data_IF_671233123550
#
_entry.id   IF_671233123550
#
_cell.length_a   1.000
_cell.length_b   1.000
_cell.length_c   1.000
_cell.angle_alpha   90.00
_cell.angle_beta   90.00
_cell.angle_gamma   90.00
#
_symmetry.space_group_name_H-M   'P 1'
#
loop_
_entity.id
_entity.type
_entity.pdbx_description
1 polymer ?
#
# COMPACT_ATOMS: atom_id res chain seq x y z
N UNK A 1 12.45 -12.94 21.94
CA UNK A 1 11.44 -12.10 22.40
C UNK A 1 11.57 -10.47 21.48
N UNK A 2 10.77 -10.48 19.79
CA UNK A 2 11.18 -9.63 18.99
C UNK A 2 10.72 -7.74 19.52
N UNK A 3 11.79 -7.23 20.05
CA UNK A 3 11.83 -6.09 20.47
C UNK A 3 10.55 -5.51 19.77
N UNK A 4 9.14 -5.18 19.60
CA UNK A 4 8.55 -4.10 18.71
C UNK A 4 9.23 -2.59 18.59
N UNK A 5 9.80 -2.21 17.58
CA UNK A 5 10.04 -1.05 17.25
C UNK A 5 8.82 0.18 17.95
N UNK A 6 9.07 0.85 18.59
CA UNK A 6 7.86 1.49 18.33
C UNK A 6 8.19 2.88 17.28
N UNK A 7 7.02 2.35 16.66
CA UNK A 7 6.42 3.37 15.44
C UNK A 7 6.59 4.64 16.27
N UNK A 8 7.43 5.79 15.82
CA UNK A 8 7.04 7.44 16.01
C UNK A 8 5.80 8.23 15.97
N UNK A 9 4.84 8.40 16.98
CA UNK A 9 3.51 8.86 16.59
C UNK A 9 3.40 9.89 15.19
N UNK A 10 3.77 10.36 14.48
CA UNK A 10 3.85 11.27 13.18
C UNK A 10 3.97 10.50 12.34
N UNK A 11 4.42 8.70 12.48
CA UNK A 11 4.93 8.03 11.43
C UNK A 11 3.73 6.93 11.42
N UNK A 12 2.73 7.25 11.95
CA UNK A 12 1.31 6.43 12.53
C UNK A 12 0.23 7.37 11.70
N UNK A 13 0.03 8.06 11.34
CA UNK A 13 -0.72 9.17 10.55
C UNK A 13 -0.09 8.81 9.29
N UNK A 14 -1.43 8.22 8.33
CA UNK A 14 -1.23 8.69 6.71
C UNK A 14 -2.30 9.38 6.18
N UNK A 15 -2.20 10.17 5.57
CA UNK A 15 -3.24 10.63 5.29
C UNK A 15 -3.39 10.35 3.62
N UNK A 16 -4.25 10.04 2.90
CA UNK A 16 -4.82 9.75 1.43
C UNK A 16 -5.23 10.89 0.64
N UNK A 17 -4.26 11.33 -0.22
CA UNK A 17 -4.38 12.54 -1.02
C UNK A 17 -5.53 12.24 -2.20
N UNK A 18 -6.71 11.75 -2.38
CA UNK A 18 -7.87 11.34 -2.39
C UNK A 18 -8.02 12.48 -3.56
N UNK A 19 -7.59 13.56 -4.09
CA UNK A 19 -7.72 13.97 -5.10
C UNK A 19 -7.53 14.30 -6.50
N UNK A 20 -8.74 15.04 -7.49
CA UNK A 20 -8.05 14.45 -8.70
C UNK A 20 -6.54 15.19 -9.45
N UNK A 21 -5.95 16.17 -9.18
CA UNK A 21 -4.91 16.54 -10.07
C UNK A 21 -3.69 16.79 -8.56
N UNK A 22 -2.28 16.53 -9.22
CA UNK A 22 -1.45 17.07 -8.32
C UNK A 22 -1.45 18.61 -7.63
N UNK A 23 -1.85 19.31 -8.18
CA UNK A 23 -1.83 20.82 -7.88
C UNK A 23 -3.03 20.60 -6.35
N UNK A 24 -4.21 19.84 -6.54
CA UNK A 24 -4.68 20.18 -5.27
C UNK A 24 -3.81 19.07 -3.85
N UNK A 25 -3.89 18.21 -4.80
CA UNK A 25 -2.58 17.07 -3.69
C UNK A 25 -1.50 18.18 -2.74
N UNK A 26 -1.06 19.39 -3.44
CA UNK A 26 0.45 19.80 -3.38
C UNK A 26 -0.33 20.60 -1.99
N UNK A 27 -1.29 21.30 -2.42
CA UNK A 27 -2.16 22.59 -1.76
C UNK A 27 -2.34 21.97 -0.32
N UNK A 28 -3.21 20.63 -0.10
CA UNK A 28 -3.62 19.96 0.97
C UNK A 28 -2.09 19.94 1.93
N UNK A 29 -1.34 19.15 1.02
CA UNK A 29 -0.03 19.13 2.03
C UNK A 29 0.53 19.83 2.38
N UNK A 30 0.55 21.08 1.72
CA UNK A 30 0.82 22.75 2.26
C UNK A 30 0.19 23.07 3.10
N UNK A 31 -0.72 22.78 3.18
CA UNK A 31 -1.38 23.21 4.08
C UNK A 31 -1.77 22.45 5.94
N UNK A 32 -1.45 20.78 5.37
CA UNK A 32 -0.96 20.11 6.72
C UNK A 32 0.63 20.43 7.39
N UNK A 33 1.28 20.73 6.51
CA UNK A 33 2.29 20.97 6.86
C UNK A 33 3.43 20.10 7.56
N UNK A 34 3.42 20.49 8.75
CA UNK A 34 4.25 19.38 9.26
C UNK A 34 3.68 19.06 10.40
N UNK A 35 2.44 18.75 10.16
CA UNK A 35 1.57 18.03 10.62
C UNK A 35 1.76 16.96 10.54
N UNK A 36 1.30 16.47 9.17
CA UNK A 36 1.54 15.32 8.86
C UNK A 36 2.83 14.75 7.85
N UNK A 37 3.61 13.48 8.56
CA UNK A 37 4.83 13.53 7.62
C UNK A 37 4.42 12.52 6.35
N UNK A 38 3.06 11.88 6.28
CA UNK A 38 2.89 10.63 5.77
C UNK A 38 1.75 10.93 4.23
N UNK A 39 2.23 10.10 3.37
CA UNK A 39 1.08 11.14 2.59
C UNK A 39 0.74 9.44 1.46
N UNK A 40 -0.40 8.89 1.65
CA UNK A 40 -0.64 7.98 0.33
C UNK A 40 -1.35 8.21 -1.28
N UNK A 41 -0.64 7.77 -2.20
CA UNK A 41 -0.98 8.56 -3.47
C UNK A 41 -1.93 7.17 -3.96
N UNK A 42 -2.82 7.28 -4.08
CA UNK A 42 -3.99 6.28 -4.41
C UNK A 42 -4.35 6.19 -6.14
N UNK A 43 -4.73 5.42 -6.85
CA UNK A 43 -5.08 5.35 -7.71
C UNK A 43 -5.65 6.66 -8.97
N UNK A 44 -6.75 7.08 -7.96
CA UNK A 44 -6.95 8.10 -9.08
C UNK A 44 -6.03 9.44 -9.45
N UNK A 45 -5.28 9.49 -8.44
CA UNK A 45 -4.48 10.64 -8.61
C UNK A 45 -3.30 10.15 -9.29
N UNK A 46 -2.73 8.72 -8.95
CA UNK A 46 -1.95 8.44 -10.03
C UNK A 46 -2.18 8.28 -11.63
N UNK A 47 -3.30 7.81 -11.70
CA UNK A 47 -3.76 8.04 -12.95
C UNK A 47 -3.90 9.52 -13.82
N UNK A 48 -4.15 10.82 -12.71
CA UNK A 48 -3.67 12.03 -13.68
C UNK A 48 -2.47 12.29 -14.02
N UNK A 49 -1.59 11.72 -14.37
CA UNK A 49 -0.41 11.92 -15.18
C UNK A 49 0.84 12.36 -14.33
N UNK A 50 0.84 13.08 -13.26
CA UNK A 50 1.58 13.81 -12.57
C UNK A 50 1.91 13.23 -11.55
N UNK A 51 2.01 11.79 -11.38
CA UNK A 51 2.14 11.26 -9.90
C UNK A 51 3.33 11.05 -9.48
N UNK A 52 4.44 10.63 -10.39
CA UNK A 52 5.70 10.73 -9.95
C UNK A 52 6.54 11.66 -9.65
N UNK A 53 5.65 12.60 -10.25
CA UNK A 53 6.02 14.37 -10.42
C UNK A 53 5.93 14.47 -8.47
N UNK A 54 5.05 14.36 -8.22
CA UNK A 54 4.29 14.46 -6.82
C UNK A 54 5.36 13.94 -6.16
N UNK A 55 5.37 12.01 -6.40
CA UNK A 55 6.31 11.50 -5.13
C UNK A 55 7.87 12.27 -5.44
N UNK A 56 8.27 13.01 -6.25
CA UNK A 56 9.62 13.30 -6.16
C UNK A 56 9.39 14.72 -5.37
N UNK A 57 8.69 15.33 -5.38
CA UNK A 57 8.14 16.74 -4.93
C UNK A 57 7.74 16.62 -2.92
N UNK A 58 7.10 15.34 -3.24
CA UNK A 58 7.13 15.04 -1.27
C UNK A 58 8.26 14.80 -0.77
N UNK A 59 8.87 13.99 -1.69
CA UNK A 59 10.54 13.63 -1.19
C UNK A 59 11.47 14.77 -0.85
N UNK A 60 11.49 15.92 -1.67
CA UNK A 60 12.07 16.84 -1.01
C UNK A 60 11.29 17.85 -0.27
N UNK A 61 10.51 17.48 0.61
CA UNK A 61 10.03 17.64 1.64
C UNK A 61 10.30 17.12 2.91
N UNK A 62 11.20 16.25 2.39
CA UNK A 62 10.96 14.83 3.50
C UNK A 62 9.50 13.90 4.13
N UNK A 63 8.77 14.38 3.47
CA UNK A 63 7.40 13.51 3.57
C UNK A 63 7.23 12.21 2.95
N UNK A 64 7.23 10.92 3.80
CA UNK A 64 6.92 9.77 3.13
C UNK A 64 5.92 9.27 2.33
N UNK A 65 6.08 8.48 1.55
CA UNK A 65 5.54 8.07 0.29
C UNK A 65 5.04 6.94 0.47
N UNK A 66 3.40 6.87 0.38
CA UNK A 66 2.59 5.40 0.11
C UNK A 66 1.78 4.90 -1.28
N UNK A 67 2.53 4.06 -1.41
CA UNK A 67 1.96 4.16 -3.55
C UNK A 67 0.79 2.78 -3.50
N UNK A 68 -0.51 3.37 -3.39
CA UNK A 68 -1.64 2.62 -3.21
C UNK A 68 -2.56 1.97 -4.18
N UNK A 69 -1.79 1.19 -4.97
CA UNK A 69 -2.55 1.04 -6.85
C UNK A 69 -3.00 -0.66 -6.45
N UNK A 70 -2.21 -1.12 -5.61
CA UNK A 70 -2.89 -3.04 -5.28
C UNK A 70 -2.27 -3.84 -6.38
N UNK A 71 -1.41 -3.58 -6.88
CA UNK A 71 -0.87 -4.44 -8.18
C UNK A 71 -1.46 -5.79 -7.88
N UNK A 72 -2.31 -6.43 -8.91
CA UNK A 72 -2.40 -7.25 -8.92
C UNK A 72 -2.65 -7.93 -10.61
N UNK A 73 -1.75 -8.93 -10.61
CA UNK A 73 -1.23 -9.44 -12.39
C UNK A 73 -0.67 -10.52 -12.24
N UNK A 74 -0.26 -11.05 -13.04
CA UNK A 74 1.09 -12.35 -12.81
C UNK A 74 1.93 -12.32 -12.39
N UNK A 75 2.09 -12.96 -11.32
CA UNK A 75 3.50 -12.83 -10.38
C UNK A 75 4.54 -12.51 -10.97
N UNK A 76 5.39 -12.56 -12.12
CA UNK A 76 6.49 -11.97 -13.00
C UNK A 76 6.01 -10.25 -13.15
N UNK A 77 4.53 -10.03 -13.87
CA UNK A 77 4.61 -8.79 -14.17
C UNK A 77 4.36 -7.85 -12.71
N UNK A 78 4.18 -8.36 -11.18
CA UNK A 78 3.63 -7.73 -10.49
C UNK A 78 5.30 -7.49 -9.80
N UNK A 79 6.30 -8.33 -9.57
CA UNK A 79 7.25 -8.20 -9.40
C UNK A 79 8.26 -7.57 -10.21
N UNK A 80 8.50 -7.12 -11.65
CA UNK A 80 9.03 -6.11 -12.11
C UNK A 80 8.07 -4.80 -12.05
N UNK A 81 6.87 -4.60 -11.80
CA UNK A 81 6.31 -3.34 -11.40
C UNK A 81 6.89 -3.06 -10.12
N UNK A 82 7.33 -3.74 -9.26
CA UNK A 82 7.52 -3.65 -7.76
C UNK A 82 9.00 -3.05 -8.61
N UNK A 83 10.02 -3.39 -8.80
CA UNK A 83 11.37 -2.84 -9.18
C UNK A 83 11.69 -2.08 -9.55
N UNK A 84 10.38 -1.26 -10.82
CA UNK A 84 10.50 0.13 -11.37
C UNK A 84 10.16 0.71 -10.16
N UNK A 85 9.55 0.70 -9.02
CA UNK A 85 9.80 1.46 -7.44
C UNK A 85 10.61 1.73 -6.77
N UNK A 86 11.99 1.30 -6.97
CA UNK A 86 13.02 0.58 -5.96
C UNK A 86 13.95 2.05 -6.19
N UNK A 87 14.23 2.85 -5.72
CA UNK A 87 15.15 3.99 -5.95
C UNK A 87 14.60 5.33 -5.78
N UNK A 88 13.04 4.99 -6.06
CA UNK A 88 11.99 6.13 -6.09
C UNK A 88 11.70 6.40 -4.28
N UNK A 89 12.35 6.20 -3.90
CA UNK A 89 12.52 6.82 -1.65
C UNK A 89 10.54 6.54 -1.56
N UNK A 90 9.66 5.38 -2.49
CA UNK A 90 8.42 5.43 -1.97
C UNK A 90 8.64 4.39 -0.54
N UNK A 91 7.96 4.59 0.37
CA UNK A 91 8.08 3.60 1.83
C UNK A 91 7.42 2.87 1.52
N UNK A 92 5.95 2.45 1.50
CA UNK A 92 5.17 1.41 1.52
C UNK A 92 4.32 1.18 -0.51
N UNK A 93 4.35 0.35 -0.77
CA UNK A 93 3.07 0.03 -2.16
C UNK A 93 2.56 -1.41 -1.55
N UNK A 94 1.38 -1.19 -2.24
CA UNK A 94 0.22 -2.40 -1.94
C UNK A 94 0.50 -3.07 -3.11
N UNK A 95 0.42 -4.41 -2.84
CA UNK A 95 -0.35 -5.75 -3.54
C UNK A 95 -1.50 -6.32 -3.41
N UNK A 96 -2.38 -6.97 -3.95
CA UNK A 96 -3.26 -7.79 -4.52
C UNK A 96 -3.21 -9.14 -4.55
N UNK A 97 -3.44 -10.24 -4.07
CA UNK A 97 -3.32 -11.63 -4.65
C UNK A 97 -3.04 -12.66 -3.91
N UNK A 98 -2.40 -13.68 -4.65
CA UNK A 98 -2.02 -15.22 -3.79
C UNK A 98 -0.47 -14.74 -3.42
N UNK A 99 -0.34 -16.08 -2.70
CA UNK A 99 1.02 -16.50 -1.97
C UNK A 99 2.19 -16.23 -3.76
N UNK A 100 1.82 -16.53 -4.47
CA UNK A 100 3.07 -16.02 -5.99
C UNK A 100 3.10 -14.97 -6.35
N UNK A 101 2.28 -14.05 -5.92
CA UNK A 101 2.25 -12.86 -6.51
C UNK A 101 3.12 -11.65 -5.20
N UNK A 102 2.90 -12.31 -4.05
CA UNK A 102 2.84 -11.61 -2.78
C UNK A 102 4.70 -11.71 -2.70
N UNK A 103 4.91 -13.26 -2.79
CA UNK A 103 6.35 -14.18 -2.85
C UNK A 103 7.25 -12.86 -4.47
N UNK A 104 6.86 -13.21 -5.40
CA UNK A 104 7.35 -12.55 -6.47
C UNK A 104 7.59 -10.62 -6.14
N UNK A 105 6.46 -10.11 -5.26
CA UNK A 105 6.72 -8.66 -4.93
C UNK A 105 7.95 -8.43 -4.34
N UNK A 106 7.70 -9.10 -3.06
CA UNK A 106 8.03 -9.10 -1.63
C UNK A 106 10.01 -9.52 -2.40
N UNK A 107 10.27 -10.52 -3.28
CA UNK A 107 11.10 -10.36 -3.65
C UNK A 107 11.97 -9.75 -4.94
N UNK A 108 11.04 -8.39 -5.10
CA UNK A 108 11.50 -7.46 -6.12
C UNK A 108 11.53 -6.43 -5.68
N UNK A 109 11.30 -6.17 -4.32
CA UNK A 109 11.27 -4.96 -3.45
C UNK A 109 12.78 -4.76 -2.92
N UNK A 110 13.56 -3.81 -3.07
CA UNK A 110 15.27 -3.53 -2.35
C UNK A 110 14.81 -2.72 -1.53
N UNK A 111 14.12 -1.45 -1.61
CA UNK A 111 14.41 -0.06 -0.45
C UNK A 111 12.72 0.48 -0.17
N UNK A 112 11.64 -0.31 -0.86
CA UNK A 112 10.31 -0.51 -1.03
C UNK A 112 9.29 -1.44 -0.11
N UNK A 113 8.77 -1.14 0.87
CA UNK A 113 7.79 -1.89 1.76
C UNK A 113 6.65 -2.32 1.37
N UNK A 114 6.51 -4.14 0.84
CA UNK A 114 5.23 -4.52 0.53
C UNK A 114 4.64 -4.68 1.41
N UNK A 115 3.15 -4.19 1.06
CA UNK A 115 2.11 -4.14 1.83
C UNK A 115 1.05 -5.28 1.18
N UNK A 116 0.21 -6.46 1.82
CA UNK A 116 -0.33 -6.80 1.19
C UNK A 116 -1.92 -6.96 1.24
N UNK A 117 -2.79 -6.50 0.54
CA UNK A 117 -3.90 -5.90 0.52
C UNK A 117 -4.57 -7.64 1.11
N UNK A 118 -5.62 -7.64 2.06
CA UNK A 118 -6.08 -8.39 2.53
C UNK A 118 -7.44 -9.06 1.78
N UNK A 119 -8.47 -8.37 2.51
CA UNK A 119 -9.83 -7.96 1.73
C UNK A 119 -10.47 -6.72 1.14
N UNK A 120 -10.54 -6.69 0.37
CA UNK A 120 -11.21 -5.07 -0.10
C UNK A 120 -12.42 -4.42 1.47
N UNK A 121 -12.26 -3.67 1.75
CA UNK A 121 -13.18 -3.08 3.04
C UNK A 121 -14.43 -3.14 1.84
N UNK A 122 -14.63 -2.97 0.90
CA UNK A 122 -15.98 -2.79 0.28
C UNK A 122 -16.37 -4.68 0.24
N UNK A 123 -15.83 -5.28 0.48
CA UNK A 123 -16.27 -6.64 0.10
C UNK A 123 -16.97 -7.21 1.42
N UNK A 124 -17.90 -7.51 0.49
CA UNK A 124 -18.99 -8.70 1.81
C UNK A 124 -18.92 -10.20 1.30
N UNK A 125 -19.65 -10.92 2.55
CA UNK A 125 -19.80 -12.44 2.63
C UNK A 125 -20.34 -12.71 0.76
N UNK A 126 -21.11 -12.16 0.07
CA UNK A 126 -22.11 -12.44 -1.19
C UNK A 126 -20.92 -12.02 -2.14
N UNK A 127 -20.41 -10.89 -1.78
CA UNK A 127 -19.23 -10.89 -2.96
C UNK A 127 -17.64 -11.67 -2.94
N UNK A 128 -18.01 -12.31 -1.62
CA UNK A 128 -16.75 -13.38 -1.73
C UNK A 128 -17.25 -14.68 -2.18
N UNK A 129 -18.29 -14.71 -1.96
CA UNK A 129 -19.17 -15.79 -2.53
C UNK A 129 -19.39 -16.03 -3.97
N UNK A 130 -19.30 -14.92 -4.28
CA UNK A 130 -19.74 -15.02 -6.12
C UNK A 130 -18.41 -14.94 -6.66
N UNK A 131 -17.02 -14.25 -6.12
CA UNK A 131 -15.27 -14.70 -5.98
C UNK A 131 -15.35 -16.51 -5.69
N UNK A 132 -16.08 -17.14 -5.58
CA UNK A 132 -15.85 -18.48 -5.28
C UNK A 132 -14.93 -18.73 -3.77
N UNK A 133 -15.13 -17.62 -3.10
CA UNK A 133 -14.76 -18.37 -1.65
C UNK A 133 -15.72 -18.20 -0.40
N UNK A 134 -16.16 -19.54 -0.26
CA UNK A 134 -16.89 -20.04 1.16
C UNK A 134 -16.26 -20.35 2.16
N UNK A 135 -16.30 -18.86 2.92
CA UNK A 135 -15.79 -18.94 4.42
C UNK A 135 -16.29 -16.90 4.73
N UNK A 136 -15.84 -16.83 6.14
CA UNK A 136 -15.99 -15.53 6.58
C UNK A 136 -14.92 -14.64 6.31
N UNK A 137 -15.59 -13.08 6.24
CA UNK A 137 -14.50 -12.23 5.75
C UNK A 137 -13.44 -12.23 6.68
N UNK A 138 -13.38 -12.28 7.84
CA UNK A 138 -12.44 -12.44 8.81
C UNK A 138 -11.54 -13.54 8.75
N UNK A 139 -12.18 -14.39 8.70
CA UNK A 139 -11.16 -16.04 8.48
C UNK A 139 -10.21 -15.60 7.04
N UNK A 140 -10.83 -15.03 5.98
CA UNK A 140 -9.84 -14.86 4.62
C UNK A 140 -9.08 -13.47 5.35
N UNK A 141 -9.26 -12.80 5.75
CA UNK A 141 -8.35 -11.90 6.18
C UNK A 141 -7.38 -12.28 6.94
N UNK A 142 -7.51 -12.99 8.18
CA UNK A 142 -6.89 -13.73 9.03
C UNK A 142 -5.76 -14.76 8.02
N UNK A 143 -6.12 -15.18 7.65
CA UNK A 143 -5.35 -16.30 6.32
C UNK A 143 -4.48 -15.52 5.56
N UNK A 144 -5.29 -14.39 5.06
CA UNK A 144 -4.16 -13.57 3.76
C UNK A 144 -2.92 -13.21 4.57
N UNK A 145 -3.47 -12.61 5.80
CA UNK A 145 -2.40 -11.84 6.78
C UNK A 145 -1.09 -12.86 7.03
N UNK A 146 -1.62 -13.75 7.53
CA UNK A 146 -0.75 -15.06 8.08
C UNK A 146 0.19 -15.18 6.73
N UNK A 147 -0.12 -15.47 5.80
CA UNK A 147 0.54 -15.96 4.60
C UNK A 147 1.31 -14.35 3.89
N UNK A 148 0.99 -13.33 3.96
CA UNK A 148 1.25 -11.92 3.75
C UNK A 148 3.21 -12.34 4.19
N UNK A 149 2.95 -12.23 5.80
CA UNK A 149 4.33 -12.01 6.38
C UNK A 149 4.96 -12.97 6.39
N UNK A 150 4.26 -15.13 6.41
CA UNK A 150 5.49 -15.72 5.71
C UNK A 150 5.90 -15.58 3.87
N UNK A 151 5.45 -14.72 3.40
CA UNK A 151 6.21 -14.78 1.65
C UNK A 151 7.03 -13.68 1.71
N UNK A 152 7.31 -12.28 3.26
CA UNK A 152 8.24 -11.79 3.06
C UNK A 152 7.37 -10.27 3.07
N UNK A 153 6.07 -10.29 3.06
CA UNK A 153 5.68 -8.34 3.37
C UNK A 153 6.00 -7.85 4.48
N UNK A 154 6.03 -6.52 4.24
CA UNK A 154 6.22 -5.65 5.46
C UNK A 154 5.05 -6.08 6.37
N UNK A 155 3.83 -6.08 5.94
CA UNK A 155 2.51 -5.71 6.38
C UNK A 155 1.49 -6.21 5.69
N UNK A 156 0.53 -5.81 5.98
CA UNK A 156 -1.09 -5.61 5.69
C UNK A 156 -2.11 -4.49 5.02
N UNK A 157 -2.74 -4.13 4.18
CA UNK A 157 -3.58 -3.76 4.81
C UNK A 157 -5.50 -4.17 4.75
N UNK A 158 -5.67 -3.74 5.91
CA UNK A 158 -6.64 -4.63 6.86
C UNK A 158 -7.80 -3.24 7.53
N UNK A 159 -8.80 -3.71 7.40
CA UNK A 159 -9.79 -3.00 8.21
C UNK A 159 -9.37 -3.59 9.91
N UNK A 160 -9.79 -2.19 10.97
CA UNK A 160 -9.99 -2.07 12.10
C UNK A 160 -10.54 -2.67 12.93
N UNK A 161 -11.44 -3.54 12.02
CA UNK A 161 -12.40 -4.14 12.53
C UNK A 161 -12.79 -5.95 11.88
N UNK A 162 -11.65 -6.08 11.56
CA UNK A 162 -11.43 -7.60 11.37
C UNK A 162 -10.16 -8.13 12.12
#
# INVERSE_FOLDING_TARGET
>A
MTTQAIIPAKDRLIVALDVPTASAARELVTLLDDTVAFYKVGLELFMSGDAFVLVNWLKERDKKVFVDLKFFDVPATVGRAVSQLNGLGITFATIHGNDAIMQAAASAAEDVEILAVTVLTSLDRGDLSDLGFDCDVSALVVSRARRAVAHGCAGVVASGQE
#
